data_IF_706819442330
#
_entry.id   IF_706819442330
#
_cell.length_a   1.000
_cell.length_b   1.000
_cell.length_c   1.000
_cell.angle_alpha   90.00
_cell.angle_beta   90.00
_cell.angle_gamma   90.00
#
_symmetry.space_group_name_H-M   'P 1'
#
loop_
_entity.id
_entity.type
_entity.pdbx_description
1 polymer ?
#
# COMPACT_ATOMS: atom_id res chain seq x y z
N UNK A 1 14.60 7.70 -49.84
CA UNK A 1 14.45 8.19 -48.61
C UNK A 1 15.34 9.59 -48.69
N UNK A 2 14.42 10.69 -48.67
CA UNK A 2 15.16 11.99 -48.96
C UNK A 2 16.57 12.00 -47.63
N UNK A 3 17.62 12.24 -47.96
CA UNK A 3 18.94 12.35 -46.56
C UNK A 3 18.38 13.01 -45.62
N UNK A 4 17.53 14.20 -45.48
CA UNK A 4 17.26 14.38 -44.22
C UNK A 4 16.38 13.68 -43.13
N UNK A 5 15.93 13.03 -44.05
CA UNK A 5 14.85 12.25 -42.98
C UNK A 5 15.68 11.00 -42.46
N UNK A 6 16.81 10.77 -43.30
CA UNK A 6 17.83 9.91 -42.89
C UNK A 6 18.58 10.18 -41.70
N UNK A 7 18.95 11.67 -41.64
CA UNK A 7 19.93 12.01 -40.81
C UNK A 7 18.98 12.19 -39.86
N UNK A 8 17.50 12.85 -39.35
CA UNK A 8 16.91 12.99 -38.42
C UNK A 8 16.72 11.91 -37.48
N UNK A 9 16.47 10.48 -38.33
CA UNK A 9 16.36 9.33 -37.83
C UNK A 9 17.15 8.96 -36.95
N UNK A 10 18.15 9.27 -37.14
CA UNK A 10 20.04 8.84 -36.50
C UNK A 10 20.00 9.81 -35.36
N UNK A 11 19.80 10.90 -35.71
CA UNK A 11 20.01 12.21 -34.40
C UNK A 11 19.12 11.49 -33.71
N UNK A 12 17.91 11.23 -33.94
CA UNK A 12 16.82 10.37 -32.59
C UNK A 12 17.24 9.14 -31.53
N UNK A 13 17.92 8.34 -32.69
CA UNK A 13 18.16 6.86 -32.87
C UNK A 13 19.40 7.53 -31.38
N UNK A 14 20.70 8.34 -32.10
CA UNK A 14 21.69 8.59 -30.91
C UNK A 14 21.14 9.45 -29.75
N UNK A 15 20.06 9.71 -29.96
CA UNK A 15 19.85 10.52 -28.35
C UNK A 15 19.12 9.59 -27.59
N UNK A 16 18.10 8.81 -28.04
CA UNK A 16 17.36 7.68 -27.38
C UNK A 16 19.07 6.65 -27.03
N UNK A 17 19.85 6.25 -27.35
CA UNK A 17 20.89 5.63 -27.11
C UNK A 17 21.46 6.74 -25.73
N UNK A 18 21.50 7.98 -25.79
CA UNK A 18 22.19 8.80 -25.02
C UNK A 18 21.30 9.28 -23.86
N UNK A 19 20.29 8.98 -23.89
CA UNK A 19 19.24 9.06 -22.84
C UNK A 19 19.22 7.22 -21.95
N UNK A 20 19.31 6.67 -22.60
CA UNK A 20 19.71 4.70 -22.26
C UNK A 20 20.55 4.91 -21.23
N UNK A 21 21.96 5.51 -22.33
CA UNK A 21 23.09 5.46 -21.18
C UNK A 21 23.74 6.21 -20.22
N UNK A 22 22.64 7.38 -19.77
CA UNK A 22 22.47 8.17 -18.83
C UNK A 22 21.80 7.76 -17.72
N UNK A 23 21.14 6.86 -18.08
CA UNK A 23 20.03 6.10 -17.06
C UNK A 23 18.32 6.83 -17.18
N UNK A 24 18.08 7.42 -18.28
CA UNK A 24 17.21 7.83 -18.52
C UNK A 24 16.00 6.88 -18.75
N UNK A 25 15.90 6.07 -18.51
CA UNK A 25 14.73 5.15 -18.46
C UNK A 25 13.99 5.96 -17.36
N UNK A 26 12.68 5.90 -17.50
CA UNK A 26 11.39 6.19 -16.56
C UNK A 26 11.12 5.19 -15.53
N UNK A 27 12.42 4.72 -14.75
CA UNK A 27 12.64 3.71 -13.64
C UNK A 27 12.20 4.30 -13.00
N UNK A 28 12.04 5.50 -12.43
CA UNK A 28 11.75 6.38 -11.10
C UNK A 28 9.91 6.29 -11.26
N UNK A 29 9.80 4.94 -11.56
CA UNK A 29 7.93 4.73 -11.26
C UNK A 29 7.82 3.74 -10.27
N UNK A 30 7.47 4.25 -8.76
CA UNK A 30 7.52 3.05 -7.67
C UNK A 30 8.40 2.95 -7.47
N UNK A 31 9.84 3.66 -6.65
CA UNK A 31 10.55 3.09 -6.20
C UNK A 31 10.55 3.25 -3.93
N UNK A 32 9.08 3.23 -3.99
CA UNK A 32 8.70 3.46 -2.65
C UNK A 32 8.49 2.24 -2.11
N UNK A 33 9.17 1.54 -0.89
CA UNK A 33 9.24 0.75 -0.28
C UNK A 33 7.50 0.63 0.32
N UNK A 34 6.90 -0.61 -0.35
CA UNK A 34 5.34 -0.40 0.08
C UNK A 34 5.22 -0.50 1.68
N UNK A 35 3.97 -0.42 1.83
CA UNK A 35 3.22 -0.13 3.19
C UNK A 35 2.41 -1.23 2.95
N UNK A 36 2.18 -2.19 3.91
CA UNK A 36 1.14 -3.26 4.12
C UNK A 36 0.66 -3.34 5.70
N UNK A 37 -0.53 -3.53 5.65
CA UNK A 37 -1.62 -3.99 6.75
C UNK A 37 -1.20 -5.30 6.97
N UNK A 38 -0.83 -5.28 8.05
CA UNK A 38 -0.44 -7.43 8.53
C UNK A 38 -1.49 -7.48 9.72
N UNK A 39 -2.49 -8.53 9.73
CA UNK A 39 -3.24 -9.12 10.86
C UNK A 39 -2.09 -10.21 11.16
N UNK A 40 -1.87 -10.12 12.60
CA UNK A 40 -1.47 -11.08 13.20
C UNK A 40 -2.23 -11.49 14.34
N UNK A 41 -2.37 -12.78 14.55
CA UNK A 41 -3.16 -13.58 15.32
C UNK A 41 -2.43 -13.18 16.56
N UNK A 42 -3.10 -12.92 17.96
CA UNK A 42 -3.19 -13.08 19.27
C UNK A 42 -3.93 -13.61 20.30
N UNK A 43 -3.10 -13.70 21.03
CA UNK A 43 -3.97 -14.35 22.17
C UNK A 43 -4.16 -13.50 23.51
N UNK A 44 -5.36 -12.39 23.61
CA UNK A 44 -5.71 -11.90 24.61
C UNK A 44 -7.16 -11.42 24.69
N UNK A 45 -7.60 -11.31 26.02
CA UNK A 45 -8.83 -11.20 26.54
C UNK A 45 -8.75 -9.49 26.77
N UNK A 46 -8.01 -8.58 26.12
CA UNK A 46 -8.42 -7.12 25.84
C UNK A 46 -9.79 -6.57 24.60
N UNK A 47 -9.80 -5.92 24.98
CA UNK A 47 -10.77 -5.22 24.11
C UNK A 47 -10.69 -5.47 22.68
N UNK A 48 -11.28 -5.67 21.55
CA UNK A 48 -11.05 -5.80 20.65
C UNK A 48 -12.46 -5.27 19.56
N UNK A 49 -12.19 -5.01 18.58
CA UNK A 49 -13.21 -4.47 17.43
C UNK A 49 -13.75 -5.34 16.72
N UNK A 50 -14.70 -5.77 16.78
CA UNK A 50 -15.71 -6.51 16.14
C UNK A 50 -15.78 -6.21 14.61
N UNK A 51 -15.09 -6.92 13.63
CA UNK A 51 -15.13 -6.71 12.37
C UNK A 51 -15.35 -8.03 11.20
N UNK A 52 -16.16 -8.36 11.56
CA UNK A 52 -17.11 -9.54 11.00
C UNK A 52 -18.04 -8.65 9.76
N UNK A 53 -18.45 -7.61 10.38
CA UNK A 53 -19.27 -7.10 9.64
C UNK A 53 -18.93 -6.02 8.62
N UNK A 54 -18.07 -6.19 8.44
CA UNK A 54 -17.08 -4.86 7.65
C UNK A 54 -16.85 -4.78 6.11
N UNK A 55 -17.17 -4.03 5.29
CA UNK A 55 -17.14 -3.90 4.12
C UNK A 55 -15.70 -4.12 3.20
N UNK A 56 -15.37 -4.46 2.54
CA UNK A 56 -14.14 -4.82 1.57
C UNK A 56 -14.46 -2.91 1.02
N UNK A 57 -15.52 -2.12 0.61
CA UNK A 57 -15.55 -1.24 0.18
C UNK A 57 -14.84 -0.31 1.11
N UNK A 58 -14.65 -0.21 2.49
CA UNK A 58 -14.83 0.34 3.31
C UNK A 58 -13.22 0.02 4.18
N UNK A 59 -12.96 -0.94 4.31
CA UNK A 59 -11.68 -1.49 4.40
C UNK A 59 -11.20 -2.11 3.91
N UNK A 60 -10.49 -1.98 2.32
CA UNK A 60 -10.15 -2.81 1.49
C UNK A 60 -8.94 -3.31 1.78
N UNK A 61 -7.99 -2.80 2.94
CA UNK A 61 -6.52 -3.38 3.56
C UNK A 61 -6.48 -4.52 4.57
N UNK A 62 -7.87 -3.82 5.44
CA UNK A 62 -7.84 -4.99 6.53
C UNK A 62 -8.54 -6.32 6.00
N UNK A 63 -9.60 -6.13 4.48
CA UNK A 63 -10.05 -7.42 4.70
C UNK A 63 -9.47 -8.33 3.63
N UNK A 64 -8.57 -7.69 2.93
CA UNK A 64 -7.12 -8.50 2.05
C UNK A 64 -6.41 -8.98 2.84
N UNK A 65 -6.00 -8.40 4.19
CA UNK A 65 -4.80 -8.66 5.31
C UNK A 65 -5.88 -10.51 5.75
N UNK A 66 -7.01 -9.71 6.32
CA UNK A 66 -7.58 -11.06 6.62
C UNK A 66 -7.91 -12.62 6.15
N UNK A 67 -7.81 -12.44 4.38
CA UNK A 67 -8.32 -13.42 3.46
C UNK A 67 -6.79 -13.98 3.02
N UNK A 68 -5.93 -13.27 3.96
CA UNK A 68 -4.71 -14.01 3.15
C UNK A 68 -4.03 -14.98 3.59
N UNK A 69 -3.34 -15.65 3.57
CA UNK A 69 -2.51 -17.31 4.49
C UNK A 69 -1.63 -16.28 4.83
N UNK A 70 -0.80 -15.16 4.45
CA UNK A 70 0.36 -15.04 5.35
C UNK A 70 -0.15 -13.62 6.23
N UNK A 71 -1.16 -13.44 6.37
CA UNK A 71 -2.11 -12.36 7.15
C UNK A 71 -1.44 -11.14 6.53
N UNK A 72 -1.35 -10.79 5.04
CA UNK A 72 -0.42 -9.43 4.94
C UNK A 72 -1.52 -9.14 3.63
N UNK A 73 -1.85 -7.95 3.76
CA UNK A 73 -2.76 -7.12 2.50
C UNK A 73 -2.28 -6.80 1.45
N UNK A 74 -3.53 -6.62 0.29
CA UNK A 74 -2.14 -6.04 -1.02
C UNK A 74 -1.17 -4.64 -0.66
N UNK A 75 -0.28 -4.53 -1.63
CA UNK A 75 0.65 -3.37 -1.36
C UNK A 75 0.10 -1.96 -1.41
N UNK A 76 0.18 -1.17 -0.66
CA UNK A 76 0.05 0.44 -0.40
C UNK A 76 0.93 0.68 -1.27
N UNK A 77 1.18 1.47 -2.15
CA UNK A 77 2.42 2.35 -2.55
C UNK A 77 1.99 3.70 -2.58
N UNK A 78 2.80 4.08 -1.44
CA UNK A 78 2.92 5.74 -1.77
C UNK A 78 3.41 6.28 -2.62
N UNK A 79 2.40 6.98 -3.52
CA UNK A 79 2.82 7.82 -4.70
C UNK A 79 3.95 8.67 -4.33
N UNK A 80 5.16 8.56 -5.06
CA UNK A 80 6.13 9.52 -4.74
C UNK A 80 5.93 10.81 -5.05
N UNK A 81 4.55 11.40 -5.56
CA UNK A 81 4.40 12.93 -5.95
C UNK A 81 3.52 13.06 -5.57
N UNK A 82 3.59 13.14 -4.15
CA UNK A 82 2.47 13.97 -3.19
C UNK A 82 1.68 14.83 -3.72
N UNK A 83 1.11 14.64 -4.79
CA UNK A 83 -0.51 15.23 -4.90
C UNK A 83 -1.57 14.11 -4.81
N UNK A 84 -1.67 14.51 -3.52
CA UNK A 84 -3.30 14.72 -3.26
C UNK A 84 -4.13 12.80 -2.95
N UNK A 85 -4.23 12.23 -2.66
CA UNK A 85 -4.98 10.46 -2.69
C UNK A 85 -5.82 11.43 -1.15
N UNK A 86 -6.34 12.17 -1.72
CA UNK A 86 -7.44 12.42 -0.32
C UNK A 86 -8.76 11.77 -1.11
N UNK A 87 -8.74 10.28 -1.63
CA UNK A 87 -9.72 10.32 -2.18
C UNK A 87 -9.46 8.56 -2.43
N UNK A 88 -7.76 7.93 -1.73
CA UNK A 88 -6.97 6.72 -1.86
C UNK A 88 -7.44 6.49 -0.69
N UNK A 89 -8.25 5.49 -0.31
CA UNK A 89 -8.29 4.51 0.58
C UNK A 89 -7.11 4.02 1.15
N UNK A 90 -6.24 4.54 2.40
CA UNK A 90 -4.82 3.80 2.96
C UNK A 90 -4.65 2.95 4.03
N UNK A 91 -3.77 2.21 3.97
CA UNK A 91 -4.13 1.26 5.37
C UNK A 91 -3.77 1.86 6.95
N UNK A 92 -3.29 3.53 6.14
CA UNK A 92 -3.03 4.28 7.82
C UNK A 92 -4.88 4.68 8.42
N UNK A 93 -5.42 5.35 7.26
CA UNK A 93 -6.68 5.71 7.71
C UNK A 93 -7.45 4.74 8.43
N UNK A 94 -7.40 3.01 7.80
CA UNK A 94 -7.92 2.49 8.02
C UNK A 94 -7.88 2.31 9.76
N UNK A 95 -7.12 2.13 10.29
CA UNK A 95 -6.00 1.80 11.42
C UNK A 95 -6.58 3.34 12.28
N UNK A 96 -6.70 4.41 11.73
CA UNK A 96 -6.94 5.47 12.75
C UNK A 96 -8.45 5.70 12.85
N UNK A 97 -9.22 4.69 11.83
CA UNK A 97 -10.69 5.04 11.99
C UNK A 97 -11.58 4.14 12.93
N UNK A 98 -10.62 2.62 12.76
CA UNK A 98 -10.65 1.62 14.04
C UNK A 98 -10.40 2.10 15.31
N UNK A 99 -9.19 2.86 15.40
CA UNK A 99 -8.87 3.41 16.97
C UNK A 99 -9.59 4.18 17.12
N UNK A 100 -10.28 5.43 16.34
CA UNK A 100 -10.94 6.61 16.44
C UNK A 100 -12.74 5.64 17.08
N UNK A 101 -13.00 4.52 16.53
CA UNK A 101 -14.04 3.65 16.74
C UNK A 101 -13.90 3.39 18.44
N UNK A 102 -12.55 2.74 18.66
CA UNK A 102 -12.76 1.95 19.85
C UNK A 102 -11.14 2.50 20.35
N UNK A 103 -11.19 3.57 20.96
CA UNK A 103 -9.58 3.78 21.35
C UNK A 103 -9.38 2.67 22.79
N UNK A 104 -9.62 1.71 23.69
CA UNK A 104 -9.41 0.71 23.97
C UNK A 104 -8.66 -0.78 24.08
N UNK A 105 -9.05 -0.51 22.11
CA UNK A 105 -8.32 -1.51 21.39
C UNK A 105 -7.24 -0.94 20.90
N UNK A 106 -6.98 0.01 20.64
CA UNK A 106 -5.39 0.48 20.15
C UNK A 106 -3.78 0.28 21.05
N UNK A 107 -3.56 -0.26 20.00
CA UNK A 107 -1.96 -0.94 20.88
C UNK A 107 -1.08 0.48 20.58
N UNK A 108 0.54 -0.26 20.69
CA UNK A 108 1.20 0.83 20.51
C UNK A 108 1.57 1.33 19.09
N UNK A 109 1.53 0.19 18.04
CA UNK A 109 1.95 0.25 17.19
C UNK A 109 1.06 -0.29 15.95
N UNK A 110 -0.58 -0.37 16.49
CA UNK A 110 -1.66 -0.45 15.73
C UNK A 110 -3.03 -0.83 16.64
N UNK A 111 -4.05 -1.56 15.96
CA UNK A 111 -5.00 -1.63 16.51
C UNK A 111 -5.71 -3.53 16.83
N UNK A 112 -6.43 -4.01 17.93
CA UNK A 112 -6.87 -4.98 17.93
C UNK A 112 -7.90 -5.41 17.14
N UNK A 113 -8.09 -6.51 16.72
CA UNK A 113 -9.83 -6.52 15.95
C UNK A 113 -10.15 -8.29 15.89
N UNK A 114 -11.11 -8.59 15.89
CA UNK A 114 -12.03 -9.61 16.06
C UNK A 114 -12.75 -10.33 14.92
N UNK A 115 -11.93 -11.60 14.23
CA UNK A 115 -12.61 -11.59 13.16
C UNK A 115 -12.83 -13.21 13.53
N UNK A 116 -14.07 -13.86 12.59
CA UNK A 116 -14.62 -15.49 13.46
C UNK A 116 -14.21 -16.10 14.22
N UNK A 117 -14.10 -14.79 15.49
CA UNK A 117 -13.76 -14.99 16.72
C UNK A 117 -12.44 -15.45 17.56
N UNK A 118 -11.60 -15.20 16.55
CA UNK A 118 -10.15 -15.17 16.77
C UNK A 118 -9.37 -13.14 16.98
N UNK A 119 -8.59 -13.17 17.15
CA UNK A 119 -8.15 -11.61 17.99
C UNK A 119 -6.92 -11.88 17.37
N UNK A 120 -6.97 -9.89 16.40
CA UNK A 120 -6.00 -10.35 15.55
C UNK A 120 -5.14 -8.86 15.97
N UNK A 121 -3.98 -8.35 16.03
CA UNK A 121 -2.92 -7.40 16.14
C UNK A 121 -3.29 -6.67 14.80
N UNK A 122 -3.72 -5.59 14.07
CA UNK A 122 -3.30 -5.07 13.15
C UNK A 122 -2.41 -3.83 12.89
N UNK A 123 -1.51 -3.75 12.05
CA UNK A 123 -0.34 -3.05 12.28
C UNK A 123 -0.14 -2.93 10.62
N UNK A 124 0.55 -1.53 10.43
CA UNK A 124 0.79 -1.22 9.40
C UNK A 124 2.73 -1.20 9.07
N UNK A 125 3.01 -2.15 8.21
CA UNK A 125 4.71 -2.60 8.46
C UNK A 125 5.23 -1.67 6.80
N UNK A 126 6.69 -1.45 7.16
CA UNK A 126 7.27 -1.21 6.17
C UNK A 126 8.37 -2.53 6.36
N UNK A 127 8.47 -3.20 5.28
CA UNK A 127 9.50 -4.41 4.88
C UNK A 127 10.83 -3.75 4.67
#
# INVERSE_FOLDING_TARGET
MRRVTRNLLVAIALVAVALLALGALPSYLGSGDPYYLTAEPIETDESAIDVNNVSERRYPFLTSALASDDGRSDPYLADSYGIKEWFTHTPFDEVDALTRQLPEAATDDGVRVRYEGAVYRVEVVQP
#
